data_IF_548251617450
#
_entry.id   IF_548251617450
#
_cell.length_a   1.000
_cell.length_b   1.000
_cell.length_c   1.000
_cell.angle_alpha   90.00
_cell.angle_beta   90.00
_cell.angle_gamma   90.00
#
_symmetry.space_group_name_H-M   'P 1'
#
loop_
_entity.id
_entity.type
_entity.pdbx_description
1 polymer ?
#
# COMPACT_ATOMS: atom_id res chain seq x y z
N UNK A 1 54.98 0.68 55.24
CA UNK A 1 53.79 1.42 55.33
C UNK A 1 53.41 1.19 53.93
N UNK A 2 52.01 0.89 53.86
CA UNK A 2 51.63 0.72 52.70
C UNK A 2 51.57 1.94 51.50
N UNK A 3 51.64 1.87 49.88
CA UNK A 3 51.98 1.87 49.31
C UNK A 3 50.62 2.25 48.26
N UNK A 4 50.05 3.47 48.00
CA UNK A 4 48.95 3.92 46.85
C UNK A 4 48.86 3.22 45.83
N UNK A 5 47.94 3.04 45.16
CA UNK A 5 48.29 2.29 43.49
C UNK A 5 46.94 2.18 43.03
N UNK A 6 45.69 3.05 42.82
CA UNK A 6 44.45 2.98 42.52
C UNK A 6 44.81 2.92 40.90
N UNK A 7 43.81 1.20 40.36
CA UNK A 7 44.25 0.93 38.79
C UNK A 7 43.04 1.81 38.67
N UNK A 8 42.58 3.19 37.96
CA UNK A 8 41.29 3.23 37.43
C UNK A 8 41.25 3.17 35.54
N UNK A 9 40.27 1.79 35.37
CA UNK A 9 40.40 1.25 33.93
C UNK A 9 39.29 2.30 33.51
N UNK A 10 39.31 3.42 32.56
CA UNK A 10 38.47 4.01 31.79
C UNK A 10 38.06 2.99 30.82
N UNK A 11 36.84 2.39 30.64
CA UNK A 11 36.39 1.76 29.66
C UNK A 11 35.53 2.86 28.56
N UNK A 12 35.80 2.99 27.60
CA UNK A 12 35.33 4.47 26.68
C UNK A 12 34.53 3.21 25.84
N UNK A 13 33.32 3.36 25.68
CA UNK A 13 32.36 3.24 25.54
C UNK A 13 32.21 3.98 24.44
N UNK A 14 32.31 3.45 22.63
CA UNK A 14 32.25 3.87 21.61
C UNK A 14 30.73 3.72 21.37
N UNK A 15 30.08 4.95 21.96
CA UNK A 15 28.58 5.40 21.04
C UNK A 15 28.48 5.32 19.80
N UNK A 16 28.46 4.10 18.81
CA UNK A 16 28.51 4.40 17.62
C UNK A 16 27.12 4.87 17.19
N UNK A 17 26.58 6.09 16.82
CA UNK A 17 25.61 6.91 16.61
C UNK A 17 24.65 5.28 15.25
N UNK A 18 23.84 5.14 15.78
CA UNK A 18 22.88 4.03 14.55
C UNK A 18 22.00 5.21 14.64
N UNK A 19 22.45 5.61 13.39
CA UNK A 19 21.44 6.63 12.36
C UNK A 19 20.12 5.83 11.90
N UNK A 20 19.21 5.55 11.70
CA UNK A 20 17.72 4.99 11.23
C UNK A 20 18.29 5.92 10.19
N UNK A 21 18.29 4.87 8.61
CA UNK A 21 17.87 5.36 7.51
C UNK A 21 16.75 5.88 7.38
N UNK A 22 16.36 7.12 7.57
CA UNK A 22 15.17 7.56 6.88
C UNK A 22 15.21 7.08 5.52
N UNK A 23 14.36 6.23 5.47
CA UNK A 23 13.70 5.84 3.57
C UNK A 23 13.31 7.06 3.23
N UNK A 24 13.87 7.74 2.33
CA UNK A 24 13.34 8.91 1.41
C UNK A 24 12.36 8.76 0.50
N UNK A 25 11.13 9.56 0.48
CA UNK A 25 9.80 9.41 0.22
C UNK A 25 9.80 8.98 -1.29
N UNK A 26 9.48 7.84 -1.73
CA UNK A 26 9.64 7.66 -2.90
C UNK A 26 8.67 8.24 -3.60
N UNK A 27 10.08 9.43 -4.69
CA UNK A 27 9.06 10.17 -5.46
C UNK A 27 7.86 9.67 -6.73
N UNK A 28 7.56 8.31 -6.57
CA UNK A 28 6.95 8.17 -8.15
C UNK A 28 5.18 7.68 -8.02
N UNK A 29 4.90 8.08 -8.73
CA UNK A 29 3.06 8.17 -8.89
C UNK A 29 3.23 6.21 -9.82
N UNK A 30 2.66 5.71 -8.94
CA UNK A 30 2.00 4.42 -9.48
C UNK A 30 0.80 4.94 -10.36
N UNK A 31 0.79 4.75 -11.90
CA UNK A 31 -0.77 4.36 -12.26
C UNK A 31 -1.21 2.95 -12.86
N UNK A 32 -2.37 3.23 -12.37
CA UNK A 32 -2.90 1.39 -12.38
C UNK A 32 -4.10 1.03 -13.34
N UNK A 33 -3.97 0.44 -13.76
CA UNK A 33 -5.14 -0.26 -14.83
C UNK A 33 -5.74 -1.86 -14.22
N UNK A 34 -6.60 -1.89 -14.25
CA UNK A 34 -7.40 -3.32 -14.12
C UNK A 34 -8.39 -3.58 -15.24
N UNK A 35 -8.08 -4.20 -16.33
CA UNK A 35 -9.07 -4.59 -16.98
C UNK A 35 -9.77 -5.95 -16.94
N UNK A 36 -9.87 -6.66 -15.65
CA UNK A 36 -10.22 -7.98 -15.85
C UNK A 36 -10.38 -8.19 -14.17
N UNK A 37 -11.62 -8.63 -13.84
CA UNK A 37 -12.21 -8.66 -12.69
C UNK A 37 -13.21 -9.68 -12.61
N UNK A 38 -13.73 -10.11 -11.12
CA UNK A 38 -14.91 -10.39 -10.91
C UNK A 38 -15.72 -9.91 -9.91
N UNK A 39 -17.22 -9.80 -10.13
CA UNK A 39 -17.84 -9.18 -9.20
C UNK A 39 -19.08 -10.04 -8.39
N UNK A 40 -19.76 -9.73 -7.51
CA UNK A 40 -20.59 -10.16 -6.73
C UNK A 40 -21.73 -9.46 -6.24
N UNK A 41 -23.01 -9.96 -6.33
CA UNK A 41 -23.92 -8.91 -5.65
C UNK A 41 -24.72 -9.93 -4.52
N UNK A 42 -25.13 -9.72 -3.23
CA UNK A 42 -25.94 -10.37 -2.60
C UNK A 42 -27.00 -10.04 -3.07
N UNK A 43 -28.24 -10.83 -3.43
CA UNK A 43 -29.58 -10.34 -3.75
C UNK A 43 -30.42 -11.54 -3.67
N UNK A 44 -31.57 -11.26 -3.32
CA UNK A 44 -32.62 -12.49 -2.90
C UNK A 44 -32.16 -13.43 -2.38
N UNK A 45 -31.30 -13.76 -1.68
CA UNK A 45 -30.36 -14.14 -0.53
C UNK A 45 -29.37 -15.30 -1.09
N UNK A 46 -28.87 -14.58 -1.89
CA UNK A 46 -27.98 -15.52 -2.42
C UNK A 46 -27.15 -14.17 -3.68
N UNK A 47 -25.48 -15.29 -3.55
CA UNK A 47 -24.38 -14.25 -4.45
C UNK A 47 -24.82 -14.52 -6.17
N UNK A 48 -25.12 -13.31 -6.76
CA UNK A 48 -25.29 -13.22 -8.47
C UNK A 48 -23.75 -12.94 -8.96
N UNK A 49 -23.18 -13.10 -9.73
CA UNK A 49 -22.11 -12.39 -10.82
C UNK A 49 -22.73 -11.35 -11.17
N UNK A 50 -21.89 -10.28 -11.32
CA UNK A 50 -21.80 -9.33 -11.72
C UNK A 50 -20.49 -8.71 -13.06
N UNK A 51 -21.10 -7.86 -14.23
CA UNK A 51 -19.49 -7.57 -14.88
C UNK A 51 -19.16 -6.06 -14.06
N UNK A 52 -17.94 -6.69 -14.27
CA UNK A 52 -16.86 -5.94 -13.24
C UNK A 52 -16.46 -4.58 -14.44
N UNK A 53 -16.69 -3.53 -13.95
CA UNK A 53 -16.17 -2.30 -14.57
C UNK A 53 -14.59 -2.26 -14.87
N UNK A 54 -14.22 -1.37 -15.87
CA UNK A 54 -12.43 -1.50 -16.13
C UNK A 54 -12.23 -0.33 -14.56
N UNK A 55 -11.43 -0.41 -14.13
CA UNK A 55 -10.89 0.26 -12.88
C UNK A 55 -9.75 0.73 -13.31
N UNK A 56 -9.48 2.22 -13.30
CA UNK A 56 -8.19 3.29 -13.29
C UNK A 56 -7.95 3.96 -12.37
N UNK A 57 -6.62 4.25 -11.48
CA UNK A 57 -6.08 5.31 -10.90
C UNK A 57 -5.01 5.34 -10.72
N UNK A 58 -4.49 6.55 -9.99
CA UNK A 58 -3.01 6.40 -9.79
C UNK A 58 -2.83 6.74 -7.90
N UNK A 59 -1.80 6.43 -7.38
CA UNK A 59 -1.40 6.13 -6.21
C UNK A 59 -0.03 6.96 -5.89
N UNK A 60 -0.04 7.93 -5.46
CA UNK A 60 0.74 9.44 -4.92
C UNK A 60 1.34 9.58 -3.76
N UNK A 61 2.26 10.36 -3.40
CA UNK A 61 3.37 10.35 -1.97
C UNK A 61 2.84 9.30 -1.10
N UNK A 62 3.90 8.35 -1.54
CA UNK A 62 3.90 7.56 -0.96
C UNK A 62 4.82 7.75 0.37
N UNK A 63 4.73 7.58 1.20
CA UNK A 63 5.42 7.78 2.56
C UNK A 63 5.51 6.64 3.44
N UNK A 64 6.42 6.00 3.07
CA UNK A 64 6.87 4.60 3.96
C UNK A 64 7.00 4.36 5.49
N UNK A 65 7.59 5.79 5.65
CA UNK A 65 7.78 6.37 7.53
C UNK A 65 6.30 6.07 7.89
N UNK A 66 5.87 7.21 7.45
CA UNK A 66 4.23 7.50 7.75
C UNK A 66 3.11 6.34 7.46
N UNK A 67 3.90 5.52 6.43
CA UNK A 67 2.78 4.36 6.19
C UNK A 67 1.50 5.05 5.78
N UNK A 68 1.76 6.22 4.37
CA UNK A 68 0.56 6.92 4.52
C UNK A 68 0.71 7.13 2.34
N UNK A 69 -0.41 7.42 1.97
CA UNK A 69 -0.51 7.82 0.20
C UNK A 69 -1.70 8.14 0.17
N UNK A 70 -1.58 8.71 -1.26
CA UNK A 70 -2.83 9.85 -1.80
C UNK A 70 -3.43 8.51 -3.04
N UNK A 71 -4.05 8.52 -3.04
CA UNK A 71 -5.38 7.98 -4.21
C UNK A 71 -5.48 9.19 -4.94
N UNK A 72 -5.07 9.46 -6.18
CA UNK A 72 -5.65 9.79 -7.16
C UNK A 72 -6.55 9.44 -8.41
N UNK A 73 -7.69 9.61 -8.05
CA UNK A 73 -9.52 9.96 -9.32
C UNK A 73 -9.16 11.03 -10.03
N UNK A 74 -9.77 10.78 -10.88
CA UNK A 74 -9.92 12.67 -11.99
C UNK A 74 -10.84 13.59 -10.87
N UNK A 75 -11.43 13.14 -10.45
CA UNK A 75 -12.08 14.20 -9.41
C UNK A 75 -11.69 14.38 -7.61
N UNK A 76 -10.18 14.04 -7.56
CA UNK A 76 -9.77 14.41 -6.53
C UNK A 76 -8.63 13.29 -5.75
N UNK A 77 -8.23 13.57 -4.50
CA UNK A 77 -7.46 13.14 -4.10
C UNK A 77 -7.46 12.13 -2.76
N UNK A 78 -7.85 11.00 -2.49
CA UNK A 78 -8.43 10.02 -1.18
C UNK A 78 -7.37 9.95 -0.54
N UNK A 79 -7.60 9.61 1.23
CA UNK A 79 -6.26 9.27 2.02
C UNK A 79 -6.06 7.55 1.83
N UNK A 80 -4.76 7.42 1.95
CA UNK A 80 -4.82 5.75 1.78
C UNK A 80 -3.43 5.55 2.81
N UNK A 81 -3.67 4.08 3.75
CA UNK A 81 -2.71 4.05 4.50
C UNK A 81 -2.08 2.83 3.65
N UNK A 82 -0.83 2.51 4.20
CA UNK A 82 0.12 1.51 3.31
C UNK A 82 -0.01 0.34 4.04
N UNK A 83 0.47 -0.64 3.77
CA UNK A 83 1.21 -1.40 4.51
C UNK A 83 2.25 -2.24 3.49
N UNK A 84 3.62 -2.12 4.44
CA UNK A 84 4.70 -3.23 3.43
C UNK A 84 4.46 -4.48 3.99
N UNK A 85 4.56 -5.17 2.66
CA UNK A 85 5.01 -6.88 2.77
C UNK A 85 6.54 -7.56 2.04
N UNK A 86 6.80 -8.35 2.26
CA UNK A 86 8.32 -8.08 1.36
C UNK A 86 8.34 -8.56 0.34
N UNK A 87 7.24 -8.83 -1.04
CA UNK A 87 7.78 -8.46 -2.24
C UNK A 87 6.22 -7.54 -2.92
N UNK A 88 5.48 -6.67 -1.88
CA UNK A 88 4.08 -6.13 -2.22
C UNK A 88 3.74 -4.72 -1.31
N UNK A 89 3.34 -3.75 -1.89
CA UNK A 89 2.92 -2.82 -1.04
C UNK A 89 0.84 -2.83 -1.09
N UNK A 90 0.53 -2.93 0.36
CA UNK A 90 -0.55 -2.70 0.46
C UNK A 90 -1.85 -1.04 0.28
N UNK A 91 -1.91 -1.09 -0.17
CA UNK A 91 -2.85 0.54 -0.31
C UNK A 91 -4.23 0.25 0.13
N UNK A 92 -4.80 0.44 1.42
CA UNK A 92 -5.79 0.71 2.07
C UNK A 92 -6.40 1.95 2.21
N UNK A 93 -7.48 1.99 1.21
CA UNK A 93 -8.94 3.84 1.54
C UNK A 93 -10.00 2.97 2.42
N UNK A 94 -10.18 3.86 2.83
CA UNK A 94 -11.93 3.56 3.61
C UNK A 94 -12.23 4.93 2.94
N UNK A 95 -13.18 4.12 2.10
CA UNK A 95 -13.98 5.15 1.07
C UNK A 95 -15.38 5.95 2.28
N UNK A 96 -16.42 6.48 1.35
CA UNK A 96 -17.54 7.03 2.02
C UNK A 96 -18.23 5.56 2.55
N UNK A 97 -18.86 6.10 3.88
CA UNK A 97 -19.94 5.42 4.31
C UNK A 97 -19.18 3.78 4.76
N UNK A 98 -17.74 3.80 4.62
CA UNK A 98 -17.09 3.36 5.55
C UNK A 98 -16.75 1.43 4.89
N UNK A 99 -17.06 1.86 3.32
CA UNK A 99 -16.49 1.24 2.25
C UNK A 99 -15.02 1.12 2.29
N UNK A 100 -14.31 -0.40 2.12
CA UNK A 100 -13.38 -0.31 1.89
C UNK A 100 -12.38 -0.79 0.34
N UNK A 101 -11.64 -0.19 -0.20
CA UNK A 101 -10.68 -0.57 -0.96
C UNK A 101 -9.38 -1.22 -0.41
N UNK A 102 -9.17 -2.26 -1.39
CA UNK A 102 -7.69 -2.71 -1.49
C UNK A 102 -6.97 -3.14 -2.52
N UNK A 103 -5.83 -2.14 -2.73
CA UNK A 103 -4.62 -2.26 -3.70
C UNK A 103 -3.73 -3.23 -3.30
N UNK A 104 -2.98 -3.61 -3.97
CA UNK A 104 -1.68 -4.68 -3.71
C UNK A 104 -1.02 -3.98 -4.87
N UNK A 105 0.10 -3.30 -5.03
CA UNK A 105 1.34 -3.66 -6.05
C UNK A 105 2.44 -4.52 -5.88
N UNK A 106 2.68 -5.35 -6.17
CA UNK A 106 4.00 -6.08 -5.99
C UNK A 106 5.12 -5.53 -6.88
N UNK A 107 5.83 -6.30 -6.46
CA UNK A 107 7.15 -6.12 -6.91
C UNK A 107 7.60 -6.05 -8.90
N UNK A 108 8.06 -5.12 -9.60
CA UNK A 108 8.00 -4.98 -11.00
C UNK A 108 8.22 -6.44 -11.67
N UNK A 109 7.32 -6.93 -12.32
CA UNK A 109 8.18 -8.11 -13.20
C UNK A 109 8.88 -7.76 -14.00
N UNK A 110 9.86 -8.62 -14.35
CA UNK A 110 10.78 -8.03 -15.69
C UNK A 110 10.73 -8.75 -16.52
N UNK A 111 9.67 -9.42 -16.92
CA UNK A 111 8.98 -9.59 -18.50
C UNK A 111 8.63 -8.69 -19.02
N UNK A 112 7.23 -8.48 -18.33
CA UNK A 112 6.33 -7.35 -18.79
C UNK A 112 6.76 -5.90 -18.49
N UNK A 113 7.74 -5.48 -17.62
CA UNK A 113 8.36 -4.86 -17.49
C UNK A 113 7.10 -3.69 -16.44
N UNK A 114 6.39 -4.14 -15.92
CA UNK A 114 5.22 -3.75 -15.01
C UNK A 114 5.05 -3.59 -13.89
N UNK A 115 4.37 -3.57 -12.93
CA UNK A 115 4.03 -3.47 -11.33
C UNK A 115 3.03 -4.80 -11.35
N UNK A 116 2.95 -6.60 -11.72
CA UNK A 116 1.55 -6.90 -11.29
C UNK A 116 0.32 -6.22 -9.92
N UNK A 117 -0.29 -6.40 -10.47
CA UNK A 117 -1.50 -5.61 -9.57
C UNK A 117 -2.96 -6.07 -8.87
N UNK A 118 -3.14 -5.52 -7.82
CA UNK A 118 -4.68 -6.50 -7.16
C UNK A 118 -5.65 -5.21 -6.87
N UNK A 119 -6.41 -5.39 -7.15
CA UNK A 119 -7.72 -4.75 -6.55
C UNK A 119 -8.81 -4.69 -5.64
N UNK A 120 -9.10 -4.90 -4.69
CA UNK A 120 -10.47 -5.15 -4.04
C UNK A 120 -11.14 -4.39 -3.80
N UNK A 121 -12.49 -4.57 -3.83
CA UNK A 121 -13.91 -3.70 -3.42
C UNK A 121 -14.52 -4.69 -2.59
N UNK A 122 -14.94 -3.57 -1.25
CA UNK A 122 -15.93 -4.23 -0.36
C UNK A 122 -16.94 -2.76 -0.14
N UNK A 123 -18.04 -2.86 -0.74
CA UNK A 123 -19.13 -2.05 -0.63
C UNK A 123 -20.42 -2.41 -0.75
N UNK A 124 -21.45 -1.30 -0.52
CA UNK A 124 -22.64 -2.16 -0.37
C UNK A 124 -23.61 -1.02 -1.51
N UNK A 125 -24.54 -2.14 -2.27
CA UNK A 125 -25.53 -1.16 -3.30
C UNK A 125 -27.05 -1.03 -2.58
N UNK A 126 -27.46 -0.25 -2.31
CA UNK A 126 -29.13 -0.31 -1.63
C UNK A 126 -28.91 -1.52 -0.45
N UNK A 127 -27.74 -0.86 0.57
CA UNK A 127 -27.45 -1.78 1.82
C UNK A 127 -27.44 -3.58 1.19
N UNK A 128 -27.21 -3.65 0.10
CA UNK A 128 -26.85 -5.23 -0.05
C UNK A 128 -25.77 -5.33 -0.15
N UNK A 129 -24.47 -6.16 0.04
CA UNK A 129 -23.19 -6.53 -0.12
C UNK A 129 -23.08 -6.61 -1.51
N UNK A 130 -21.96 -5.90 -1.76
CA UNK A 130 -21.16 -6.06 -3.02
C UNK A 130 -19.79 -6.22 -2.98
N UNK A 131 -19.02 -6.99 -3.54
CA UNK A 131 -17.87 -7.24 -3.91
C UNK A 131 -17.37 -7.43 -4.68
N UNK A 132 -16.09 -6.89 -4.98
CA UNK A 132 -15.36 -7.05 -6.49
C UNK A 132 -13.84 -7.25 -6.19
N UNK A 133 -14.08 -8.20 -7.25
CA UNK A 133 -11.93 -8.49 -7.29
C UNK A 133 -11.46 -8.45 -8.72
N UNK A 134 -10.02 -7.23 -9.00
CA UNK A 134 -9.51 -6.55 -10.23
C UNK A 134 -8.36 -7.12 -10.07
N UNK A 135 -7.49 -7.91 -11.53
CA UNK A 135 -6.50 -7.88 -12.08
C UNK A 135 -5.82 -6.94 -12.77
N UNK A 136 -4.50 -6.76 -12.65
CA UNK A 136 -3.84 -5.42 -13.41
C UNK A 136 -2.95 -5.56 -13.29
N UNK A 137 -2.43 -4.03 -13.42
CA UNK A 137 -0.98 -3.41 -13.65
C UNK A 137 -1.11 -2.46 -13.35
N UNK A 138 0.29 -1.72 -12.46
CA UNK A 138 0.73 -0.20 -12.34
C UNK A 138 2.05 -0.57 -13.16
N UNK A 139 2.67 0.98 -13.47
CA UNK A 139 2.95 1.68 -14.02
C UNK A 139 3.79 2.62 -13.31
N UNK A 140 5.28 2.96 -12.83
CA UNK A 140 5.58 4.13 -12.17
C UNK A 140 6.18 5.02 -13.15
N UNK A 141 5.30 5.96 -13.01
CA UNK A 141 5.90 7.22 -13.52
C UNK A 141 6.84 8.05 -12.56
N UNK A 142 7.78 8.91 -13.40
CA UNK A 142 8.49 9.78 -13.47
C UNK A 142 7.94 10.80 -12.17
#
# INVERSE_FOLDING_TARGET
MRRIGLLAVISALVFGSVQPLAAKPEAGVYACTFERGNAWLFEKGAYAERQPERVAFSISRVDMGAQTARLGTGEGAAALRTVQALSARHFIEVAGEGFLNITTIYDRDDVSGRYPAVHSRHFAVLGQPLVAQYRGFCDRKP
#
